data_IF_002662634443
#
_entry.id   IF_002662634443
#
_cell.length_a   1.000
_cell.length_b   1.000
_cell.length_c   1.000
_cell.angle_alpha   90.00
_cell.angle_beta   90.00
_cell.angle_gamma   90.00
#
_symmetry.space_group_name_H-M   'P 1'
#
loop_
_entity.id
_entity.type
_entity.pdbx_description
1 polymer ?
#
# COMPACT_ATOMS: atom_id res chain seq x y z
N UNK A 1 -25.77 30.46 -3.93
CA UNK A 1 -25.44 30.64 -2.48
C UNK A 1 -24.31 29.35 -2.22
N UNK A 2 -23.10 29.41 -1.96
CA UNK A 2 -22.10 28.32 -1.41
C UNK A 2 -21.94 27.93 -0.30
N UNK A 3 -21.70 26.72 0.44
CA UNK A 3 -21.63 26.53 1.82
C UNK A 3 -19.99 26.97 2.05
N UNK A 4 -20.39 27.04 3.34
CA UNK A 4 -18.99 27.51 3.74
C UNK A 4 -18.39 26.53 5.06
N UNK A 5 -17.30 26.31 4.66
CA UNK A 5 -16.09 26.29 6.04
C UNK A 5 -14.75 26.64 6.08
N UNK A 6 -14.07 27.69 6.60
CA UNK A 6 -13.07 28.50 6.52
C UNK A 6 -12.41 27.49 8.11
N UNK A 7 -11.16 27.67 7.78
CA UNK A 7 -9.82 27.94 8.48
C UNK A 7 -9.23 26.85 9.39
N UNK A 8 -7.88 26.50 9.56
CA UNK A 8 -6.83 27.80 10.07
C UNK A 8 -5.55 26.85 10.07
N UNK A 9 -4.72 27.52 9.65
CA UNK A 9 -3.35 27.57 8.90
C UNK A 9 -2.71 27.95 9.97
N UNK A 10 -1.26 27.65 10.15
CA UNK A 10 -0.13 27.35 11.20
C UNK A 10 -0.21 27.44 12.69
N UNK A 11 1.07 27.36 13.48
CA UNK A 11 2.64 26.72 13.60
C UNK A 11 2.70 27.31 14.62
N UNK A 12 3.70 26.36 15.45
CA UNK A 12 4.83 26.62 15.97
C UNK A 12 5.36 25.07 16.96
N UNK A 13 6.52 25.28 17.17
CA UNK A 13 7.32 24.43 17.58
C UNK A 13 7.90 23.94 19.09
N UNK A 14 7.77 23.00 19.48
CA UNK A 14 8.70 22.68 20.98
C UNK A 14 8.59 23.55 22.18
N UNK A 15 8.27 22.26 23.12
CA UNK A 15 9.10 22.06 24.39
C UNK A 15 8.33 21.81 25.38
N UNK A 16 8.70 20.41 25.89
CA UNK A 16 8.47 19.62 27.19
C UNK A 16 7.47 19.36 28.03
N UNK A 17 6.79 18.84 27.94
CA UNK A 17 6.31 17.47 28.90
C UNK A 17 5.85 16.61 28.44
N UNK A 18 6.28 15.57 28.01
CA UNK A 18 5.74 14.10 27.65
C UNK A 18 6.40 13.36 29.08
N UNK A 19 6.85 13.80 30.01
CA UNK A 19 7.28 12.74 30.53
C UNK A 19 6.44 13.03 32.46
N UNK A 20 5.51 13.34 32.04
CA UNK A 20 4.39 13.84 32.89
C UNK A 20 3.14 13.18 33.06
N UNK A 21 2.62 12.23 31.63
CA UNK A 21 1.77 11.66 31.49
C UNK A 21 1.73 9.90 32.31
N UNK A 22 2.97 9.59 32.59
CA UNK A 22 3.23 8.12 33.32
C UNK A 22 2.99 7.91 34.76
N UNK A 23 3.13 8.89 35.32
CA UNK A 23 3.14 8.94 36.90
C UNK A 23 1.30 9.12 37.71
N UNK A 24 0.79 9.09 36.66
CA UNK A 24 -1.05 9.46 37.36
C UNK A 24 -2.36 9.22 36.19
N UNK A 25 -1.84 7.88 35.68
CA UNK A 25 -2.84 7.07 34.83
C UNK A 25 -3.36 5.97 35.68
N UNK A 26 -2.91 5.49 36.45
CA UNK A 26 -3.07 4.14 37.06
C UNK A 26 -4.35 4.11 38.06
N UNK A 27 -5.32 4.80 37.96
CA UNK A 27 -6.37 5.07 39.06
C UNK A 27 -7.58 5.27 38.40
N UNK A 28 -8.11 5.19 36.78
CA UNK A 28 -9.25 5.13 36.27
C UNK A 28 -9.33 4.58 35.74
N UNK A 29 -9.29 2.68 35.66
CA UNK A 29 -9.22 1.64 34.94
C UNK A 29 -10.24 0.86 36.22
N UNK A 30 -11.38 1.23 36.23
CA UNK A 30 -12.92 0.09 36.95
C UNK A 30 -12.25 -0.79 37.58
N UNK A 31 -12.35 -0.72 39.23
CA UNK A 31 -12.55 -2.29 39.62
C UNK A 31 -14.01 -3.26 39.44
N UNK A 32 -13.95 -3.62 38.17
CA UNK A 32 -14.61 -4.52 38.03
C UNK A 32 -14.29 -5.81 37.48
N UNK A 33 -14.44 -7.22 38.61
CA UNK A 33 -13.72 -8.07 38.60
C UNK A 33 -11.70 -8.08 38.41
N UNK A 34 -11.63 -7.99 40.10
CA UNK A 34 -10.20 -8.31 40.18
C UNK A 34 -9.79 -10.11 39.96
N UNK A 35 -11.12 -10.80 40.00
CA UNK A 35 -10.74 -12.18 38.99
C UNK A 35 -10.27 -12.00 37.39
N UNK A 36 -11.05 -11.02 36.92
CA UNK A 36 -10.58 -10.57 35.09
C UNK A 36 -9.90 -9.74 34.77
N UNK A 37 -8.59 -8.82 36.40
CA UNK A 37 -7.61 -8.27 36.08
C UNK A 37 -6.50 -9.00 35.88
N UNK A 38 -6.59 -10.28 37.46
CA UNK A 38 -5.46 -11.19 37.48
C UNK A 38 -5.71 -12.12 36.19
N UNK A 39 -6.54 -12.36 35.89
CA UNK A 39 -6.39 -13.41 34.31
C UNK A 39 -5.86 -12.67 33.28
N UNK A 40 -6.24 -11.55 32.86
CA UNK A 40 -5.83 -10.55 31.66
C UNK A 40 -4.04 -10.29 32.27
N UNK A 41 -3.99 -10.21 33.49
CA UNK A 41 -2.34 -10.13 33.92
C UNK A 41 -1.30 -12.16 33.62
N UNK A 42 -2.44 -12.69 34.18
CA UNK A 42 -1.53 -14.01 33.66
C UNK A 42 -1.50 -14.36 32.15
N UNK A 43 -2.64 -14.13 31.43
CA UNK A 43 -2.31 -14.20 29.83
C UNK A 43 -1.00 -13.33 29.34
N UNK A 44 -0.87 -11.94 30.01
CA UNK A 44 -0.18 -10.99 29.33
C UNK A 44 1.25 -11.67 30.08
N UNK A 45 1.55 -12.04 31.06
CA UNK A 45 2.75 -12.52 31.93
C UNK A 45 2.84 -13.93 30.84
N UNK A 46 2.08 -15.15 30.10
CA UNK A 46 2.34 -16.18 29.67
C UNK A 46 2.65 -16.00 28.35
N UNK A 47 2.19 -14.77 27.80
CA UNK A 47 2.45 -14.71 26.07
C UNK A 47 3.70 -13.89 26.35
N UNK A 48 4.32 -13.04 27.39
CA UNK A 48 5.84 -12.57 27.26
C UNK A 48 6.61 -13.31 27.22
N UNK A 49 6.39 -14.44 28.27
CA UNK A 49 7.31 -15.97 28.52
C UNK A 49 7.68 -16.84 26.97
N UNK A 50 6.57 -16.66 26.69
CA UNK A 50 6.08 -17.57 25.34
C UNK A 50 7.01 -17.43 24.09
N UNK A 51 7.25 -15.79 24.10
CA UNK A 51 7.71 -15.01 23.07
C UNK A 51 9.39 -15.25 23.49
N UNK A 52 9.73 -15.81 24.61
CA UNK A 52 11.47 -16.01 24.48
C UNK A 52 11.69 -17.25 24.26
N UNK A 53 11.06 -18.39 24.42
CA UNK A 53 12.09 -19.39 24.44
C UNK A 53 12.19 -20.28 23.03
N UNK A 54 12.03 -19.36 22.24
CA UNK A 54 12.20 -19.98 20.65
C UNK A 54 13.36 -18.87 20.00
N UNK A 55 14.47 -19.20 20.66
CA UNK A 55 15.63 -18.82 19.44
C UNK A 55 16.09 -18.74 17.82
N UNK A 56 15.00 -19.69 17.42
CA UNK A 56 14.98 -19.92 16.09
C UNK A 56 13.77 -19.49 15.20
N UNK A 57 12.84 -18.23 16.03
CA UNK A 57 12.22 -17.75 15.12
C UNK A 57 12.47 -16.25 14.53
N UNK A 58 13.84 -16.05 14.04
CA UNK A 58 14.60 -15.25 13.06
C UNK A 58 15.49 -15.88 12.56
N UNK A 59 15.12 -16.24 11.43
CA UNK A 59 15.37 -15.36 10.15
C UNK A 59 13.54 -15.17 9.23
N UNK A 60 12.80 -15.18 10.11
CA UNK A 60 11.17 -15.28 9.14
C UNK A 60 10.53 -14.10 9.33
N UNK A 61 10.93 -13.00 10.32
CA UNK A 61 10.54 -11.74 10.72
C UNK A 61 10.88 -10.77 9.13
N UNK A 62 10.74 -10.85 8.24
CA UNK A 62 10.61 -10.45 7.07
C UNK A 62 8.82 -10.30 7.08
N UNK A 63 8.27 -8.76 6.73
CA UNK A 63 6.55 -8.93 6.66
C UNK A 63 6.60 -9.94 5.49
N UNK A 64 5.40 -11.49 5.86
CA UNK A 64 4.94 -11.80 5.06
C UNK A 64 3.57 -11.25 4.56
N UNK A 65 3.82 -10.16 4.11
CA UNK A 65 2.17 -9.33 3.50
C UNK A 65 2.66 -9.85 1.92
N UNK A 66 1.84 -11.11 1.33
CA UNK A 66 1.61 -11.10 0.18
C UNK A 66 2.87 -11.43 -1.20
N UNK A 67 3.68 -12.27 -0.31
CA UNK A 67 4.57 -13.28 -1.43
C UNK A 67 3.98 -14.96 -1.62
N UNK A 68 2.66 -14.24 -2.60
CA UNK A 68 2.01 -15.96 -3.35
C UNK A 68 2.08 -14.89 -4.85
N UNK A 69 2.37 -16.08 -5.84
CA UNK A 69 3.14 -16.87 -6.38
C UNK A 69 3.79 -16.20 -7.81
N UNK A 70 4.52 -16.07 -8.51
CA UNK A 70 5.02 -15.36 -9.80
C UNK A 70 4.27 -14.05 -9.79
N UNK A 71 4.76 -13.68 -9.04
CA UNK A 71 3.97 -11.62 -8.85
C UNK A 71 4.16 -11.20 -10.22
N UNK A 72 3.04 -11.54 -11.68
CA UNK A 72 3.25 -11.55 -12.50
C UNK A 72 3.17 -9.35 -12.71
N UNK A 73 3.65 -9.16 -13.29
CA UNK A 73 3.38 -7.12 -13.38
C UNK A 73 2.31 -6.92 -14.18
N UNK A 74 1.32 -6.48 -13.68
CA UNK A 74 0.47 -6.44 -14.39
C UNK A 74 0.25 -5.20 -15.85
N UNK A 75 1.38 -4.41 -15.65
CA UNK A 75 1.67 -3.79 -16.86
C UNK A 75 2.79 -4.39 -17.96
N UNK A 76 2.23 -5.24 -17.52
CA UNK A 76 2.99 -6.04 -19.10
C UNK A 76 1.98 -7.50 -19.27
N UNK A 77 0.81 -7.30 -18.61
CA UNK A 77 -0.25 -7.98 -18.82
C UNK A 77 -1.17 -7.16 -20.01
N UNK A 78 -2.17 -7.98 -21.13
CA UNK A 78 -2.81 -7.87 -21.96
C UNK A 78 -4.19 -6.96 -20.98
N UNK A 79 -4.64 -6.02 -22.06
CA UNK A 79 -6.30 -5.83 -21.64
C UNK A 79 -6.86 -7.07 -21.76
N UNK A 80 -7.82 -7.56 -20.84
CA UNK A 80 -9.27 -8.47 -20.60
C UNK A 80 -10.15 -8.49 -20.43
N UNK A 81 -11.05 -8.22 -21.47
CA UNK A 81 -12.27 -8.31 -21.34
C UNK A 81 -13.33 -9.22 -20.60
N UNK A 82 -13.10 -10.73 -20.23
CA UNK A 82 -13.44 -11.66 -19.87
C UNK A 82 -15.17 -11.88 -20.43
N UNK A 83 -15.50 -12.98 -19.71
CA UNK A 83 -16.24 -13.94 -20.67
C UNK A 83 -18.14 -13.11 -19.94
N UNK A 84 -17.97 -12.38 -19.04
CA UNK A 84 -19.17 -11.07 -18.60
C UNK A 84 -19.49 -10.53 -19.51
N UNK A 85 -20.84 -10.22 -19.07
CA UNK A 85 -21.92 -9.38 -20.88
C UNK A 85 -21.98 -7.59 -19.99
N UNK A 86 -20.98 -7.65 -18.99
CA UNK A 86 -21.39 -5.98 -18.28
C UNK A 86 -20.69 -4.99 -19.19
N UNK A 87 -20.97 -3.97 -19.09
CA UNK A 87 -20.20 -2.77 -19.91
C UNK A 87 -19.58 -1.76 -19.09
N UNK A 88 -18.10 -2.05 -18.51
CA UNK A 88 -17.78 -1.62 -16.76
C UNK A 88 -16.73 -1.09 -17.80
N UNK A 89 -16.82 0.33 -17.75
CA UNK A 89 -15.53 1.68 -18.59
C UNK A 89 -14.41 0.87 -16.97
N UNK A 90 -13.05 0.69 -17.87
CA UNK A 90 -11.87 0.37 -16.82
C UNK A 90 -10.78 1.07 -18.30
N UNK A 91 -9.18 0.97 -17.72
CA UNK A 91 -8.12 1.23 -17.90
C UNK A 91 -7.04 0.07 -18.22
N UNK A 92 -6.33 0.15 -18.96
CA UNK A 92 -5.39 -1.00 -18.68
C UNK A 92 -4.08 0.01 -19.26
N UNK A 93 -3.06 -0.56 -18.98
CA UNK A 93 -1.60 0.14 -19.84
C UNK A 93 -1.17 -0.90 -20.83
N UNK A 94 -0.72 -0.09 -22.18
CA UNK A 94 -0.89 -0.20 -23.18
C UNK A 94 0.52 -0.07 -23.42
N UNK A 95 1.84 -0.87 -23.62
CA UNK A 95 3.18 -1.00 -23.26
C UNK A 95 3.65 -0.52 -24.74
N UNK A 96 2.95 -0.64 -25.90
CA UNK A 96 2.91 -0.32 -27.41
C UNK A 96 3.10 1.07 -27.20
N UNK A 97 1.89 1.85 -26.97
CA UNK A 97 1.50 3.31 -26.98
C UNK A 97 2.30 4.17 -25.57
N UNK A 98 3.21 3.44 -24.80
CA UNK A 98 3.30 3.63 -23.25
C UNK A 98 2.21 4.49 -22.81
N UNK A 99 1.19 4.22 -23.19
CA UNK A 99 -0.19 4.65 -22.36
C UNK A 99 -1.54 4.24 -21.72
N UNK A 100 -1.84 4.53 -20.86
CA UNK A 100 -3.21 4.44 -19.87
C UNK A 100 -4.53 4.52 -21.00
N UNK A 101 -4.71 3.30 -21.37
CA UNK A 101 -6.13 3.28 -22.30
C UNK A 101 -7.39 2.71 -21.50
N UNK A 102 -8.37 3.41 -22.24
CA UNK A 102 -9.68 2.62 -21.78
C UNK A 102 -9.82 1.35 -22.72
N UNK A 103 -10.45 0.61 -21.70
CA UNK A 103 -11.02 -0.62 -22.28
C UNK A 103 -12.71 -0.76 -21.81
N UNK A 104 -13.15 -1.88 -22.37
CA UNK A 104 -14.37 -2.39 -21.66
C UNK A 104 -14.64 -3.60 -20.90
N UNK A 105 -14.82 -3.61 -19.58
CA UNK A 105 -14.36 -5.24 -19.24
C UNK A 105 -15.68 -5.16 -19.06
N UNK A 106 -15.92 -7.07 -19.29
CA UNK A 106 -16.93 -7.89 -19.06
C UNK A 106 -17.84 -8.34 -17.54
N UNK A 107 -17.09 -7.74 -16.22
CA UNK A 107 -17.30 -7.47 -15.22
C UNK A 107 -16.59 -8.96 -14.13
N UNK A 108 -15.86 -9.78 -15.20
CA UNK A 108 -15.18 -11.25 -14.56
C UNK A 108 -14.09 -11.79 -15.13
N UNK A 109 -13.18 -12.75 -14.65
CA UNK A 109 -12.39 -13.24 -15.18
C UNK A 109 -11.57 -12.61 -16.04
N UNK A 110 -11.09 -11.10 -15.59
CA UNK A 110 -9.95 -10.38 -16.44
C UNK A 110 -8.36 -10.59 -15.97
N UNK A 111 -7.48 -9.80 -15.80
CA UNK A 111 -6.58 -9.68 -15.01
C UNK A 111 -5.88 -8.37 -14.26
N UNK A 112 -5.07 -8.49 -13.76
CA UNK A 112 -4.53 -7.24 -13.14
C UNK A 112 -4.32 -6.32 -13.99
N UNK A 113 -3.83 -6.38 -15.19
CA UNK A 113 -3.92 -4.92 -15.99
C UNK A 113 -5.63 -4.38 -16.16
N UNK A 114 -5.77 -3.95 -15.32
CA UNK A 114 -7.53 -3.58 -15.03
C UNK A 114 -7.93 -2.21 -13.98
N UNK A 115 -7.36 -0.78 -14.29
CA UNK A 115 -7.53 -0.17 -13.41
C UNK A 115 -8.80 0.93 -13.38
N UNK A 116 -9.70 0.92 -12.14
CA UNK A 116 -10.68 1.81 -12.43
C UNK A 116 -10.56 3.47 -12.64
N UNK A 117 -9.40 3.84 -12.72
CA UNK A 117 -9.71 5.07 -13.07
C UNK A 117 -7.96 5.46 -13.84
N UNK A 118 -7.94 6.24 -14.68
CA UNK A 118 -6.00 6.68 -15.36
C UNK A 118 -5.68 6.93 -14.50
N UNK A 119 -5.32 7.89 -13.71
CA UNK A 119 -4.57 8.12 -12.40
C UNK A 119 -3.67 6.85 -11.75
N UNK A 120 -4.89 5.66 -11.37
CA UNK A 120 -4.06 4.50 -10.77
C UNK A 120 -3.66 4.11 -11.68
N UNK A 121 -4.03 3.60 -13.16
CA UNK A 121 -3.24 2.83 -14.25
C UNK A 121 -1.80 3.08 -14.35
N UNK A 122 -1.72 5.31 -14.33
CA UNK A 122 -0.64 5.88 -14.61
C UNK A 122 0.15 5.52 -13.14
N UNK A 123 -0.27 6.21 -12.01
CA UNK A 123 0.65 5.86 -10.88
C UNK A 123 1.22 4.18 -10.88
N UNK A 124 0.80 3.48 -11.12
CA UNK A 124 0.89 2.21 -11.43
C UNK A 124 1.88 1.71 -12.45
N UNK A 125 2.04 2.09 -13.18
CA UNK A 125 2.69 1.27 -14.73
C UNK A 125 3.44 2.80 -15.47
N UNK A 126 3.31 4.24 -15.08
CA UNK A 126 4.02 5.02 -15.52
C UNK A 126 4.96 5.23 -14.55
N UNK A 127 6.70 5.26 -14.98
CA UNK A 127 7.26 5.77 -13.76
C UNK A 127 7.44 7.51 -13.65
N UNK A 128 7.25 8.28 -12.97
CA UNK A 128 7.66 10.15 -13.01
C UNK A 128 8.80 9.98 -14.12
N UNK A 129 8.78 10.62 -15.11
CA UNK A 129 9.99 10.74 -16.02
C UNK A 129 9.62 10.77 -17.46
N UNK A 130 8.74 9.92 -17.68
CA UNK A 130 8.58 9.90 -19.31
C UNK A 130 7.61 10.58 -19.77
N UNK A 131 7.73 11.70 -19.79
CA UNK A 131 7.11 12.80 -20.58
C UNK A 131 7.63 12.81 -22.03
N UNK A 132 7.16 12.20 -22.87
CA UNK A 132 7.57 12.59 -24.24
C UNK A 132 7.58 14.36 -24.35
N UNK A 133 8.33 14.51 -24.28
CA UNK A 133 9.07 15.92 -24.29
C UNK A 133 10.62 16.08 -24.40
N UNK A 134 11.23 16.18 -25.74
CA UNK A 134 12.92 16.65 -25.26
C UNK A 134 13.73 15.64 -27.30
N UNK A 135 13.82 16.76 -27.99
CA UNK A 135 14.69 16.74 -28.91
C UNK A 135 15.85 16.33 -28.80
N UNK A 136 16.45 15.49 -28.78
CA UNK A 136 18.07 15.35 -29.53
C UNK A 136 19.26 15.50 -28.22
N UNK A 137 19.85 14.16 -28.75
CA UNK A 137 21.39 13.60 -28.54
C UNK A 137 22.27 14.32 -27.90
N UNK A 138 22.91 12.36 -27.32
CA UNK A 138 24.66 12.28 -27.24
C UNK A 138 24.79 10.67 -26.91
N UNK A 139 25.27 9.98 -28.13
CA UNK A 139 26.27 9.64 -27.35
C UNK A 139 26.05 7.90 -27.20
N UNK A 140 26.27 6.77 -28.30
CA UNK A 140 26.58 5.53 -27.87
C UNK A 140 26.35 4.75 -29.15
N UNK A 141 27.31 5.03 -29.66
CA UNK A 141 28.14 4.49 -31.01
C UNK A 141 28.26 2.99 -30.81
N UNK A 142 27.99 1.92 -31.74
CA UNK A 142 28.19 0.54 -32.02
C UNK A 142 29.37 0.01 -31.37
N UNK A 143 29.52 -1.47 -30.93
CA UNK A 143 30.32 -2.21 -31.40
C UNK A 143 30.16 -3.41 -30.89
N UNK A 144 30.07 -4.58 -31.79
CA UNK A 144 30.60 -6.02 -32.33
C UNK A 144 30.04 -6.84 -30.48
N UNK A 145 29.60 -8.16 -31.40
CA UNK A 145 30.29 -9.48 -30.93
C UNK A 145 29.24 -10.73 -31.09
N UNK A 146 29.53 -11.59 -32.64
CA UNK A 146 29.54 -12.73 -32.52
C UNK A 146 28.64 -12.88 -33.31
#
# INVERSE_FOLDING_TARGET
MPKNIKDNVLESRASNSLFTFHILAPLLLSTANKLVVSVVDLVEQAVMTLLLSDPEALPSLQPVFCLEPPYTDPCKLPAVRGPCKASLHRYFYNSTSIECEPFTYGGCQGNANNFETTEICVRVCKPPGESSDGNRSNGGDSMLGM
#
